data_IF_656713196228
#
_entry.id   IF_656713196228
#
_cell.length_a   1.000
_cell.length_b   1.000
_cell.length_c   1.000
_cell.angle_alpha   90.00
_cell.angle_beta   90.00
_cell.angle_gamma   90.00
#
_symmetry.space_group_name_H-M   'P 1'
#
loop_
_entity.id
_entity.type
_entity.pdbx_description
1 polymer ?
#
# COMPACT_ATOMS: atom_id res chain seq x y z
N UNK A 1 69.75 -36.53 -11.35
CA UNK A 1 69.38 -35.97 -10.72
C UNK A 1 68.77 -34.36 -10.82
N UNK A 2 69.32 -33.78 -11.66
CA UNK A 2 68.53 -32.68 -12.59
C UNK A 2 67.28 -32.51 -13.23
N UNK A 3 66.47 -33.45 -13.49
CA UNK A 3 65.33 -33.92 -13.72
C UNK A 3 64.19 -33.93 -13.13
N UNK A 4 64.27 -34.54 -11.80
CA UNK A 4 63.71 -34.22 -10.97
C UNK A 4 63.65 -33.10 -9.94
N UNK A 5 64.21 -32.20 -10.19
CA UNK A 5 64.27 -30.66 -9.70
C UNK A 5 62.98 -29.95 -10.60
N UNK A 6 63.26 -30.79 -11.54
CA UNK A 6 62.55 -29.77 -12.91
C UNK A 6 61.38 -30.18 -12.19
N UNK A 7 60.78 -31.59 -12.53
CA UNK A 7 59.64 -31.95 -12.51
C UNK A 7 59.02 -31.19 -10.74
N UNK A 8 59.93 -31.23 -9.88
CA UNK A 8 58.83 -30.80 -8.78
C UNK A 8 58.34 -28.82 -8.76
N UNK A 9 59.68 -28.13 -9.53
CA UNK A 9 59.71 -27.00 -10.33
C UNK A 9 57.79 -26.48 -10.98
N UNK A 10 57.95 -27.52 -11.52
CA UNK A 10 56.84 -27.64 -12.23
C UNK A 10 55.24 -27.69 -11.61
N UNK A 11 55.35 -28.84 -10.57
CA UNK A 11 54.49 -29.09 -10.14
C UNK A 11 53.91 -27.88 -8.60
N UNK A 12 54.74 -27.72 -8.54
CA UNK A 12 55.01 -26.28 -7.34
C UNK A 12 54.53 -24.80 -8.60
N UNK A 13 54.86 -24.33 -9.25
CA UNK A 13 54.09 -23.81 -10.66
C UNK A 13 52.86 -23.71 -10.72
N UNK A 14 52.42 -24.99 -10.55
CA UNK A 14 50.83 -25.24 -11.15
C UNK A 14 49.93 -25.34 -9.77
N UNK A 15 50.57 -25.38 -8.75
CA UNK A 15 50.04 -25.50 -7.46
C UNK A 15 49.59 -24.15 -7.24
N UNK A 16 50.95 -22.69 -7.03
CA UNK A 16 50.51 -22.27 -7.05
C UNK A 16 49.89 -21.38 -8.33
N UNK A 17 49.79 -21.11 -9.56
CA UNK A 17 49.03 -20.55 -10.10
C UNK A 17 47.59 -21.35 -10.21
N UNK A 18 47.19 -22.64 -9.84
CA UNK A 18 45.91 -22.64 -9.56
C UNK A 18 45.15 -22.02 -8.04
N UNK A 19 46.52 -22.03 -6.85
CA UNK A 19 46.34 -21.19 -5.97
C UNK A 19 45.73 -19.76 -5.79
N UNK A 20 46.65 -18.86 -6.67
CA UNK A 20 46.10 -17.78 -7.17
C UNK A 20 45.12 -17.56 -7.71
N UNK A 21 44.49 -18.37 -8.95
CA UNK A 21 43.69 -18.35 -9.49
C UNK A 21 42.47 -18.41 -8.57
N UNK A 22 42.24 -19.55 -7.50
CA UNK A 22 40.99 -19.68 -7.06
C UNK A 22 41.04 -18.46 -6.10
N UNK A 23 42.31 -17.77 -5.51
CA UNK A 23 41.92 -16.69 -4.82
C UNK A 23 41.40 -15.60 -5.17
N UNK A 24 41.71 -15.20 -6.69
CA UNK A 24 41.59 -14.08 -7.26
C UNK A 24 39.93 -14.49 -7.55
N UNK A 25 38.91 -15.72 -8.04
CA UNK A 25 37.76 -15.89 -8.04
C UNK A 25 36.85 -15.75 -7.29
N UNK A 26 37.54 -16.14 -6.03
CA UNK A 26 36.71 -16.03 -4.60
C UNK A 26 36.99 -14.26 -3.89
N UNK A 27 38.01 -13.64 -4.59
CA UNK A 27 37.92 -11.71 -4.47
C UNK A 27 36.93 -11.25 -5.08
N UNK A 28 36.65 -11.75 -6.36
CA UNK A 28 36.22 -11.28 -7.74
C UNK A 28 34.28 -11.62 -7.00
N UNK A 29 34.25 -13.01 -6.84
CA UNK A 29 33.21 -12.84 -6.15
C UNK A 29 32.47 -12.36 -5.30
N UNK A 30 33.34 -11.94 -3.86
CA UNK A 30 33.06 -11.47 -3.22
C UNK A 30 32.46 -9.66 -3.20
N UNK A 31 33.86 -9.62 -3.97
CA UNK A 31 33.13 -7.95 -4.71
C UNK A 31 31.92 -7.51 -5.17
N UNK A 32 31.66 -8.52 -6.12
CA UNK A 32 30.31 -8.40 -6.75
C UNK A 32 29.34 -8.57 -5.69
N UNK A 33 29.44 -9.56 -5.16
CA UNK A 33 28.34 -9.64 -4.18
C UNK A 33 27.78 -8.91 -3.37
N UNK A 34 29.09 -7.55 -2.74
CA UNK A 34 29.18 -6.61 -1.80
C UNK A 34 28.49 -5.73 -2.81
N UNK A 35 28.78 -5.11 -4.18
CA UNK A 35 28.31 -4.47 -4.51
C UNK A 35 26.78 -4.30 -5.05
N UNK A 36 26.28 -5.52 -5.19
CA UNK A 36 24.90 -6.08 -5.38
C UNK A 36 23.87 -6.26 -4.33
N UNK A 37 24.77 -6.41 -3.05
CA UNK A 37 24.11 -6.01 -2.05
C UNK A 37 23.86 -4.94 -1.34
N UNK A 38 24.58 -4.13 -2.15
CA UNK A 38 24.43 -2.51 -1.56
C UNK A 38 23.48 -1.74 -2.58
N UNK A 39 23.28 -2.57 -3.56
CA UNK A 39 22.64 -2.01 -4.66
C UNK A 39 21.37 -2.29 -4.46
N UNK A 40 20.66 -3.29 -3.70
CA UNK A 40 19.30 -3.48 -3.37
C UNK A 40 18.99 -2.31 -2.66
N UNK A 41 18.45 -1.88 -2.58
CA UNK A 41 16.98 -0.83 -2.03
C UNK A 41 16.42 -2.06 -1.54
N UNK A 42 16.10 -2.16 -0.01
CA UNK A 42 15.66 -2.70 0.73
C UNK A 42 14.16 -2.02 0.60
N UNK A 43 12.78 -2.27 0.67
CA UNK A 43 11.63 -2.00 1.03
C UNK A 43 11.55 -0.40 1.54
N UNK A 44 11.96 -0.59 2.61
CA UNK A 44 12.62 0.19 3.93
C UNK A 44 13.68 1.28 3.58
N UNK A 45 13.85 1.42 2.43
CA UNK A 45 15.33 2.51 1.92
C UNK A 45 14.59 3.92 2.33
N UNK A 46 15.50 4.25 2.77
CA UNK A 46 15.25 5.56 3.57
C UNK A 46 15.03 6.60 2.08
N UNK A 47 13.78 7.36 2.02
CA UNK A 47 13.36 8.47 0.98
C UNK A 47 13.63 9.59 0.87
N UNK A 48 14.51 9.24 -0.26
CA UNK A 48 15.72 10.29 -1.12
C UNK A 48 17.19 10.25 -1.10
N UNK A 49 17.00 8.96 -0.41
CA UNK A 49 18.74 8.40 -0.38
C UNK A 49 19.40 8.81 -1.81
N UNK A 50 20.54 8.94 -1.54
CA UNK A 50 21.37 9.72 -3.11
C UNK A 50 21.35 11.06 -3.32
N UNK A 51 20.36 11.60 -2.75
CA UNK A 51 20.31 13.21 -2.34
C UNK A 51 21.27 14.04 -1.35
N UNK A 52 21.60 15.33 -1.68
CA UNK A 52 21.62 16.06 -0.21
C UNK A 52 21.20 15.99 1.39
N UNK A 53 21.96 16.12 2.07
CA UNK A 53 21.07 15.96 3.01
C UNK A 53 20.39 16.98 3.47
N UNK A 54 20.47 18.89 3.25
CA UNK A 54 19.17 19.20 3.24
C UNK A 54 17.93 18.85 2.76
N UNK A 55 17.89 17.95 1.08
CA UNK A 55 16.98 17.53 0.80
C UNK A 55 15.91 16.36 1.48
N UNK A 56 16.88 15.75 2.11
CA UNK A 56 16.45 14.87 2.83
C UNK A 56 15.22 15.02 4.48
N UNK A 57 16.38 15.77 4.43
CA UNK A 57 15.73 16.38 6.18
C UNK A 57 14.44 17.07 5.31
N UNK A 58 14.35 18.33 4.28
CA UNK A 58 12.79 18.41 4.15
C UNK A 58 11.75 17.64 3.64
N UNK A 59 12.22 16.61 2.75
CA UNK A 59 11.45 15.48 2.44
C UNK A 59 11.17 15.21 3.75
N UNK A 60 11.47 14.52 4.83
CA UNK A 60 10.75 13.98 6.43
C UNK A 60 10.47 15.00 6.77
N UNK A 61 10.63 15.75 6.62
CA UNK A 61 9.58 17.71 7.82
C UNK A 61 8.54 17.61 6.56
N UNK A 62 8.36 17.31 5.38
CA UNK A 62 6.89 17.23 4.70
C UNK A 62 6.08 16.10 4.77
N UNK A 63 7.05 14.57 4.93
CA UNK A 63 6.41 13.63 5.62
C UNK A 63 5.74 14.10 6.97
N UNK A 64 6.69 14.10 7.87
CA UNK A 64 6.41 14.41 9.37
C UNK A 64 4.68 15.38 9.39
N UNK A 65 4.27 16.19 7.81
CA UNK A 65 2.97 16.53 8.23
C UNK A 65 2.03 15.54 7.75
N UNK A 66 2.44 15.01 7.52
CA UNK A 66 1.15 13.66 7.00
C UNK A 66 0.50 13.26 8.36
N UNK A 67 0.67 13.05 9.22
CA UNK A 67 0.36 12.78 10.43
C UNK A 67 -0.78 13.93 11.21
N UNK A 68 -0.58 15.08 10.31
CA UNK A 68 -1.57 16.04 10.57
C UNK A 68 -2.62 16.44 9.84
N UNK A 69 -2.70 15.69 8.54
CA UNK A 69 -3.83 15.93 7.74
C UNK A 69 -4.56 15.15 8.48
N UNK A 70 -5.99 16.58 8.71
CA UNK A 70 -7.04 15.89 9.37
C UNK A 70 -8.02 15.68 8.16
N UNK A 71 -8.16 15.96 6.91
CA UNK A 71 -8.84 16.08 6.10
C UNK A 71 -9.25 14.73 4.82
N UNK A 72 -9.74 14.37 4.48
CA UNK A 72 -9.66 13.44 3.00
C UNK A 72 -10.25 14.30 2.08
N UNK A 73 -9.22 14.46 0.53
CA UNK A 73 -9.41 15.34 -0.56
C UNK A 73 -10.82 14.51 -1.02
N UNK A 74 -11.92 15.06 -1.86
CA UNK A 74 -12.83 14.51 -2.44
C UNK A 74 -12.34 14.38 -3.81
N UNK A 75 -13.03 12.83 -4.14
CA UNK A 75 -11.72 12.35 -5.25
C UNK A 75 -12.63 12.54 -6.64
N UNK A 76 -14.09 12.01 -6.88
CA UNK A 76 -14.71 12.66 -7.95
C UNK A 76 -14.98 14.12 -8.05
N UNK A 77 -15.30 14.91 -9.59
CA UNK A 77 -15.72 15.44 -10.02
C UNK A 77 -16.91 16.26 -9.87
N UNK A 78 -18.24 16.96 -9.55
CA UNK A 78 -19.23 16.75 -9.76
C UNK A 78 -19.85 16.20 -10.85
N UNK A 79 -19.51 16.41 -12.30
CA UNK A 79 -19.89 16.07 -13.68
C UNK A 79 -19.51 14.05 -12.83
N UNK A 80 -18.54 14.22 -12.86
CA UNK A 80 -19.06 12.24 -12.52
C UNK A 80 -19.90 11.57 -11.19
N UNK A 81 -19.85 12.65 -10.55
CA UNK A 81 -21.01 12.44 -9.44
C UNK A 81 -21.84 12.11 -9.93
N UNK A 82 -22.55 12.96 -10.87
CA UNK A 82 -24.18 13.17 -11.51
C UNK A 82 -24.55 12.07 -12.64
N UNK A 83 -23.10 11.40 -13.08
CA UNK A 83 -23.16 10.01 -13.64
C UNK A 83 -23.60 8.59 -12.62
N UNK A 84 -23.79 8.85 -11.63
CA UNK A 84 -23.63 8.18 -10.75
C UNK A 84 -25.27 7.91 -9.88
N UNK A 85 -26.28 8.79 -10.73
CA UNK A 85 -27.47 8.98 -10.19
C UNK A 85 -28.42 8.37 -11.10
N UNK A 86 -28.09 7.78 -12.78
CA UNK A 86 -28.47 7.22 -13.36
C UNK A 86 -27.93 6.35 -13.59
N UNK A 87 -28.85 4.79 -13.32
CA UNK A 87 -28.22 3.44 -13.22
C UNK A 87 -27.86 3.09 -14.20
N UNK A 88 -28.77 3.73 -15.86
CA UNK A 88 -28.28 3.45 -17.00
C UNK A 88 -26.61 3.72 -17.61
N UNK A 89 -26.28 5.28 -16.69
CA UNK A 89 -24.82 5.60 -17.19
C UNK A 89 -23.49 4.96 -16.00
N UNK A 90 -24.48 4.23 -14.97
CA UNK A 90 -23.23 3.99 -13.66
C UNK A 90 -22.73 2.83 -14.27
N UNK A 91 -23.52 1.67 -15.38
CA UNK A 91 -22.98 0.98 -15.89
C UNK A 91 -21.95 0.97 -16.34
N UNK A 92 -21.91 1.84 -17.66
CA UNK A 92 -20.84 2.42 -18.50
C UNK A 92 -20.04 2.90 -18.36
N UNK A 93 -19.64 3.85 -16.62
CA UNK A 93 -18.66 4.17 -16.54
C UNK A 93 -17.55 3.55 -16.72
N UNK A 94 -16.59 4.74 -17.15
CA UNK A 94 -14.78 4.10 -17.77
C UNK A 94 -14.14 5.46 -17.47
N UNK A 95 -12.74 5.10 -17.19
CA UNK A 95 -12.30 3.77 -16.69
C UNK A 95 -12.98 2.68 -15.17
N UNK A 96 -12.76 2.13 -14.49
CA UNK A 96 -13.13 1.11 -13.14
C UNK A 96 -12.35 1.85 -11.97
N UNK A 97 -11.73 2.40 -12.22
CA UNK A 97 -10.86 3.11 -10.90
C UNK A 97 -12.27 4.14 -10.46
N UNK A 98 -13.05 5.00 -11.26
CA UNK A 98 -13.88 5.56 -10.88
C UNK A 98 -15.03 5.08 -9.66
N UNK A 99 -15.06 3.49 -10.24
CA UNK A 99 -16.33 3.31 -8.80
C UNK A 99 -15.50 3.22 -7.45
N UNK A 100 -13.95 3.10 -7.21
CA UNK A 100 -13.45 3.33 -5.97
C UNK A 100 -13.38 4.85 -5.68
N UNK A 101 -12.93 5.44 -6.37
CA UNK A 101 -13.20 7.07 -5.95
C UNK A 101 -14.88 7.43 -5.42
N UNK A 102 -15.75 6.52 -5.91
CA UNK A 102 -17.16 6.89 -5.65
C UNK A 102 -17.14 5.81 -4.01
N UNK A 103 -17.18 4.75 -3.90
CA UNK A 103 -16.64 3.86 -2.86
C UNK A 103 -15.95 5.11 -1.26
N UNK A 104 -14.78 5.87 -1.85
CA UNK A 104 -14.04 6.48 -1.31
C UNK A 104 -14.82 7.46 -0.50
N UNK A 105 -15.24 8.12 -1.81
CA UNK A 105 -16.01 9.53 -1.49
C UNK A 105 -17.42 9.16 -0.23
N UNK A 106 -18.42 8.01 -0.54
CA UNK A 106 -19.03 7.56 -0.31
C UNK A 106 -19.56 7.29 1.14
N UNK A 107 -18.19 6.51 1.93
CA UNK A 107 -17.81 6.36 3.05
C UNK A 107 -16.95 7.39 3.39
N UNK A 108 -16.87 8.33 3.17
CA UNK A 108 -16.38 10.05 3.68
C UNK A 108 -17.73 10.43 4.50
N UNK A 109 -18.67 10.57 3.24
CA UNK A 109 -19.99 11.21 3.93
C UNK A 109 -20.61 10.73 4.47
N UNK A 110 -20.75 9.26 4.30
CA UNK A 110 -21.07 8.64 5.40
C UNK A 110 -20.23 8.94 7.30
N UNK A 111 -19.23 8.83 7.10
CA UNK A 111 -18.16 9.39 8.45
C UNK A 111 -18.87 10.56 8.59
N UNK A 112 -19.05 11.53 7.71
CA UNK A 112 -19.44 13.05 7.87
C UNK A 112 -20.78 13.09 9.04
N UNK A 113 -21.45 12.44 7.88
CA UNK A 113 -23.21 12.70 8.51
C UNK A 113 -23.38 11.67 9.94
N UNK A 114 -21.92 10.62 10.32
CA UNK A 114 -22.48 9.87 11.68
C UNK A 114 -21.79 11.25 12.62
N UNK A 115 -21.15 11.88 12.15
CA UNK A 115 -19.86 13.19 13.43
C UNK A 115 -21.05 14.15 13.28
N UNK A 116 -22.02 14.36 12.28
CA UNK A 116 -22.28 15.58 12.44
C UNK A 116 -24.27 15.20 13.31
N UNK A 117 -24.51 14.62 13.34
CA UNK A 117 -25.67 13.52 14.34
C UNK A 117 -24.99 13.70 15.73
N UNK A 118 -23.98 12.88 15.84
CA UNK A 118 -23.18 13.04 17.40
C UNK A 118 -21.41 13.04 17.19
N UNK A 119 -20.63 14.05 17.62
CA UNK A 119 -19.84 14.03 17.65
C UNK A 119 -18.33 13.01 18.55
N UNK A 120 -19.49 12.52 19.43
CA UNK A 120 -18.90 11.31 20.39
C UNK A 120 -18.44 9.93 19.22
N UNK A 121 -19.23 9.84 18.12
CA UNK A 121 -19.71 9.32 17.10
C UNK A 121 -18.13 9.62 15.78
N UNK A 122 -17.55 10.62 15.99
CA UNK A 122 -16.53 10.63 15.26
C UNK A 122 -15.18 10.02 14.78
N UNK A 123 -14.62 9.41 13.74
CA UNK A 123 -13.44 8.53 13.69
C UNK A 123 -12.34 9.41 14.50
N UNK A 124 -11.68 8.77 15.34
CA UNK A 124 -10.03 9.28 15.77
C UNK A 124 -9.10 9.33 15.22
N UNK A 125 -8.19 10.50 15.21
CA UNK A 125 -7.09 10.57 14.58
C UNK A 125 -5.87 9.48 13.56
N UNK A 126 -5.79 8.03 14.80
CA UNK A 126 -5.05 7.47 14.19
C UNK A 126 -6.30 5.92 13.97
N UNK A 127 -7.69 6.18 14.16
CA UNK A 127 -8.18 5.21 13.82
C UNK A 127 -8.45 4.52 12.10
N UNK A 128 -8.47 3.19 12.10
CA UNK A 128 -8.65 2.65 10.64
C UNK A 128 -10.09 2.54 11.03
N UNK A 129 -10.57 2.79 9.62
CA UNK A 129 -12.22 2.45 8.89
C UNK A 129 -12.74 1.35 9.29
N UNK A 130 -12.01 0.22 9.25
CA UNK A 130 -12.50 -1.04 9.84
C UNK A 130 -12.68 -0.72 11.21
N UNK A 131 -11.84 -0.20 11.94
CA UNK A 131 -11.80 -0.27 13.80
C UNK A 131 -12.95 0.38 13.83
N UNK A 132 -12.70 1.93 13.41
CA UNK A 132 -13.78 2.99 13.55
C UNK A 132 -15.91 2.25 13.52
N UNK A 133 -15.90 1.35 12.54
CA UNK A 133 -16.95 1.07 12.15
C UNK A 133 -17.50 -0.23 13.36
N UNK A 134 -16.21 -0.73 13.63
CA UNK A 134 -16.59 -2.24 14.29
C UNK A 134 -16.70 -1.38 16.01
N UNK A 135 -15.88 -0.16 16.39
CA UNK A 135 -16.37 -0.04 17.44
C UNK A 135 -17.56 0.74 17.46
N UNK A 136 -18.07 0.99 16.52
CA UNK A 136 -19.84 2.23 16.56
C UNK A 136 -20.84 0.65 16.72
N UNK A 137 -20.60 -0.04 15.84
CA UNK A 137 -21.40 -1.16 16.13
C UNK A 137 -21.55 -1.96 17.46
N UNK A 138 -20.28 -1.92 18.13
CA UNK A 138 -20.13 -2.62 19.84
C UNK A 138 -21.02 -1.44 20.61
N UNK A 139 -21.03 0.10 20.22
CA UNK A 139 -21.69 1.02 20.88
C UNK A 139 -22.73 0.60 20.69
N UNK A 140 -23.80 -0.07 20.23
CA UNK A 140 -25.33 -0.09 19.79
C UNK A 140 -25.77 0.58 18.55
N UNK A 141 -25.23 1.57 17.61
CA UNK A 141 -25.28 2.09 17.01
C UNK A 141 -26.17 1.10 15.73
N UNK A 142 -25.64 0.46 15.04
CA UNK A 142 -26.06 -0.19 14.12
C UNK A 142 -27.02 -1.95 14.91
N UNK A 143 -28.14 -1.26 15.50
CA UNK A 143 -29.00 -1.98 16.46
C UNK A 143 -29.16 -3.41 16.08
N UNK A 144 -29.80 -3.42 14.44
CA UNK A 144 -30.27 -4.82 14.29
C UNK A 144 -29.40 -5.39 13.06
N UNK A 145 -28.41 -4.50 12.73
CA UNK A 145 -27.60 -5.04 11.38
C UNK A 145 -26.45 -5.95 11.87
N UNK A 146 -26.46 -7.23 11.21
CA UNK A 146 -26.10 -8.41 11.52
C UNK A 146 -24.18 -7.54 11.19
N UNK A 147 -23.24 -8.64 12.45
CA UNK A 147 -21.86 -7.81 11.83
C UNK A 147 -21.16 -8.62 10.89
N UNK A 148 -21.56 -9.24 10.15
CA UNK A 148 -21.31 -10.12 9.40
C UNK A 148 -21.71 -8.77 7.58
N UNK A 149 -22.69 -8.37 7.55
CA UNK A 149 -23.14 -7.49 6.44
C UNK A 149 -21.97 -6.48 6.55
N UNK A 150 -21.86 -5.75 8.17
CA UNK A 150 -21.07 -4.81 8.19
C UNK A 150 -19.29 -5.40 8.18
N UNK A 151 -18.96 -6.28 7.72
CA UNK A 151 -17.85 -6.86 7.99
C UNK A 151 -17.56 -6.94 5.91
N UNK A 152 -18.70 -7.57 5.88
CA UNK A 152 -18.27 -7.26 3.83
C UNK A 152 -18.92 -6.14 3.26
N UNK A 153 -19.16 -4.94 3.88
CA UNK A 153 -18.86 -3.65 3.51
C UNK A 153 -17.34 -2.75 3.48
N UNK A 154 -17.37 -3.75 5.00
CA UNK A 154 -15.78 -2.92 4.85
C UNK A 154 -14.47 -3.62 4.48
N UNK A 155 -15.16 -4.81 3.68
CA UNK A 155 -13.70 -5.48 2.91
C UNK A 155 -13.97 -4.66 1.49
N UNK A 156 -15.33 -4.60 1.20
CA UNK A 156 -15.55 -4.05 -0.62
C UNK A 156 -14.81 -2.26 -0.67
N UNK A 157 -14.76 -1.58 0.93
CA UNK A 157 -14.26 -0.70 0.78
C UNK A 157 -12.18 -0.53 0.95
N UNK A 158 -12.09 -1.61 1.88
CA UNK A 158 -10.58 -2.04 1.61
C UNK A 158 -10.27 -2.31 0.51
N UNK A 159 -11.02 -3.39 -0.60
CA UNK A 159 -10.56 -3.52 -2.06
C UNK A 159 -10.80 -2.20 -2.39
N UNK A 160 -11.70 -1.22 -2.84
CA UNK A 160 -11.66 0.05 -3.62
C UNK A 160 -10.18 0.41 -2.88
N UNK A 161 -9.84 0.77 -1.89
CA UNK A 161 -8.72 1.71 -1.41
C UNK A 161 -7.64 0.99 -1.74
N UNK A 162 -7.47 -0.52 -1.32
CA UNK A 162 -6.06 -0.43 -1.00
C UNK A 162 -5.62 -1.78 -1.61
N UNK A 163 -6.29 -2.84 -2.43
CA UNK A 163 -6.35 -3.64 -2.78
C UNK A 163 -5.69 -3.35 -4.50
N UNK A 164 -4.88 -4.18 -5.16
CA UNK A 164 -4.13 -3.52 -6.71
C UNK A 164 -5.49 -4.54 -7.51
N UNK A 165 -5.99 -5.12 -7.31
CA UNK A 165 -6.80 -6.07 -7.76
C UNK A 165 -7.95 -5.24 -8.59
N UNK A 166 -9.00 -5.32 -10.00
CA UNK A 166 -9.53 -4.57 -10.40
C UNK A 166 -11.18 -4.42 -9.72
N UNK A 167 -11.38 -3.22 -9.12
CA UNK A 167 -12.63 -3.16 -8.60
C UNK A 167 -13.37 -2.83 -9.76
N UNK A 168 -14.70 -3.77 -9.91
CA UNK A 168 -15.32 -3.50 -11.24
C UNK A 168 -17.11 -2.93 -11.00
N UNK A 169 -17.88 -2.99 -11.67
CA UNK A 169 -19.51 -2.20 -11.39
C UNK A 169 -19.98 -3.77 -10.37
N UNK A 170 -19.56 -4.57 -10.33
CA UNK A 170 -20.69 -5.79 -9.56
C UNK A 170 -20.43 -5.40 -7.91
N UNK A 171 -18.63 -4.94 -8.06
CA UNK A 171 -18.32 -4.76 -6.92
C UNK A 171 -19.16 -3.80 -6.15
N UNK A 172 -19.14 -2.65 -6.85
CA UNK A 172 -19.69 -1.24 -6.63
C UNK A 172 -21.38 -1.26 -6.35
N UNK A 173 -22.09 -2.13 -7.26
CA UNK A 173 -23.20 -2.41 -6.67
C UNK A 173 -23.36 -3.17 -5.31
N UNK A 174 -23.26 -4.24 -5.00
CA UNK A 174 -22.38 -4.52 -3.86
C UNK A 174 -21.98 -3.91 -2.39
N UNK A 175 -21.62 -2.94 -2.67
CA UNK A 175 -21.11 -1.92 -2.04
C UNK A 175 -22.24 -0.80 -1.70
N UNK A 176 -22.90 -0.57 -2.76
CA UNK A 176 -23.77 0.46 -2.77
C UNK A 176 -24.83 -0.38 -2.19
N UNK A 177 -25.83 -1.43 -2.05
CA UNK A 177 -26.35 -1.81 -1.56
C UNK A 177 -26.16 -1.86 -0.02
N UNK A 178 -25.42 -2.40 0.44
CA UNK A 178 -24.80 -2.78 1.49
C UNK A 178 -24.79 -1.15 2.55
N UNK A 179 -23.86 -0.36 1.48
CA UNK A 179 -24.42 1.10 1.90
C UNK A 179 -25.76 1.21 2.33
N UNK A 180 -26.90 1.66 1.65
CA UNK A 180 -27.98 1.72 2.03
C UNK A 180 -28.89 1.03 3.44
N UNK A 181 -28.66 -0.07 3.05
CA UNK A 181 -28.45 -1.28 4.00
C UNK A 181 -28.37 -0.72 5.17
N UNK A 182 -27.24 0.13 5.67
CA UNK A 182 -26.54 0.97 6.50
C UNK A 182 -27.18 2.32 7.19
N UNK A 183 -27.70 2.47 5.81
CA UNK A 183 -28.15 4.24 5.95
C UNK A 183 -29.54 3.93 6.50
N UNK A 184 -30.40 3.09 6.15
CA UNK A 184 -31.54 2.62 6.71
C UNK A 184 -31.68 1.79 8.24
N UNK A 185 -31.04 2.01 9.09
CA UNK A 185 -30.94 1.25 10.46
C UNK A 185 -30.55 3.02 11.13
#
# INVERSE_FOLDING_TARGET
MANQLSGIAIILFIAFGSLTFILLFIFAKRQITRFALKSRHRPHYPVGAGSSKSLIKEIERRLDVIDYIRCEPVQLSENIRLQFEDENLVSQISPPHVYRMKVIDDVRELCKFLKAENITRSRHIQEDIMQYFVRLHKNNLFRNLNIQVLYKFLLLYEHARYQPEVFTYDHYCQFSELLQALKDE
#
